data_IF_555434748787
#
_entry.id   IF_555434748787
#
_cell.length_a   1.000
_cell.length_b   1.000
_cell.length_c   1.000
_cell.angle_alpha   90.00
_cell.angle_beta   90.00
_cell.angle_gamma   90.00
#
_symmetry.space_group_name_H-M   'P 1'
#
loop_
_entity.id
_entity.type
_entity.pdbx_description
1 polymer ?
#
# COMPACT_ATOMS: atom_id res chain seq x y z
N UNK A 1 8.16 25.10 -12.31
CA UNK A 1 7.62 24.16 -12.68
C UNK A 1 6.97 23.77 -11.39
N UNK A 2 5.47 23.96 -10.58
CA UNK A 2 4.93 23.78 -9.65
C UNK A 2 4.08 21.88 -9.47
N UNK A 3 4.36 21.19 -8.80
CA UNK A 3 3.69 20.08 -8.92
C UNK A 3 2.98 20.11 -7.38
N UNK A 4 1.28 20.24 -7.27
CA UNK A 4 0.16 19.96 -6.33
C UNK A 4 0.41 18.53 -6.07
N UNK A 5 -0.04 17.85 -5.07
CA UNK A 5 -0.43 16.29 -4.64
C UNK A 5 -1.19 16.63 -3.85
N UNK A 6 -2.42 15.67 -4.16
CA UNK A 6 -3.47 16.03 -3.06
C UNK A 6 -4.10 14.87 -2.66
N UNK A 7 -3.88 14.34 -1.19
CA UNK A 7 -3.95 13.07 -0.42
C UNK A 7 -5.42 13.17 -0.35
N UNK A 8 -5.71 11.84 0.07
CA UNK A 8 -6.97 11.52 0.54
C UNK A 8 -7.84 12.20 1.96
N UNK A 9 -8.49 12.69 1.47
CA UNK A 9 -9.40 13.06 3.23
C UNK A 9 -9.64 12.60 4.42
N UNK A 10 -8.53 12.93 5.63
CA UNK A 10 -8.60 12.16 6.40
C UNK A 10 -7.46 11.35 6.26
N UNK A 11 -6.36 11.24 5.25
CA UNK A 11 -4.92 10.42 4.96
C UNK A 11 -3.87 11.60 6.00
N UNK A 12 -3.76 10.26 7.18
CA UNK A 12 -2.70 10.72 7.89
C UNK A 12 -1.15 11.27 7.42
N UNK A 13 -0.86 11.92 7.30
CA UNK A 13 0.71 12.23 7.14
C UNK A 13 1.68 12.47 7.74
N UNK A 14 1.58 11.65 8.90
CA UNK A 14 2.60 11.71 10.29
C UNK A 14 3.60 10.52 10.35
N UNK A 15 4.75 10.30 10.79
CA UNK A 15 5.79 9.46 11.08
C UNK A 15 4.68 8.45 11.67
N UNK A 16 4.58 8.97 12.82
CA UNK A 16 3.85 7.67 13.88
C UNK A 16 2.51 7.38 13.12
N UNK A 17 1.61 7.22 12.21
CA UNK A 17 0.46 7.20 11.70
C UNK A 17 0.20 6.88 10.37
N UNK A 18 1.48 7.27 9.65
CA UNK A 18 0.72 7.26 8.19
C UNK A 18 0.29 6.15 7.49
N UNK A 19 -0.79 6.55 6.68
CA UNK A 19 -1.20 5.10 6.06
C UNK A 19 -0.61 4.97 4.56
N UNK A 20 -0.68 3.56 3.97
CA UNK A 20 -0.19 3.68 3.04
C UNK A 20 -0.30 4.16 1.94
N UNK A 21 -0.69 4.94 1.63
CA UNK A 21 -0.59 6.12 0.76
C UNK A 21 0.46 7.36 1.11
N UNK A 22 0.54 7.70 2.00
CA UNK A 22 1.27 8.89 2.64
C UNK A 22 2.47 8.34 3.09
N UNK A 23 2.89 6.79 3.34
CA UNK A 23 4.16 6.03 3.42
C UNK A 23 4.59 5.86 2.06
N UNK A 24 3.97 5.83 0.67
CA UNK A 24 3.67 5.82 -0.78
C UNK A 24 4.61 6.96 -0.42
N UNK A 25 3.84 8.06 -1.03
CA UNK A 25 4.56 9.68 -1.41
C UNK A 25 5.86 9.82 -0.36
N UNK A 26 6.04 9.78 1.06
CA UNK A 26 7.29 10.05 1.77
C UNK A 26 8.32 9.21 1.10
N UNK A 27 7.94 8.12 0.54
CA UNK A 27 9.19 6.81 0.19
C UNK A 27 9.65 7.55 -1.92
N UNK A 28 8.82 8.22 -2.54
CA UNK A 28 8.65 9.34 -3.26
C UNK A 28 9.23 9.62 -3.90
N UNK A 29 8.46 11.15 -2.89
CA UNK A 29 9.01 12.37 -3.32
C UNK A 29 10.13 12.74 -2.62
N UNK A 30 11.10 12.16 -1.55
CA UNK A 30 11.67 12.38 -1.23
C UNK A 30 13.17 12.01 -2.08
N UNK A 31 12.78 11.09 -3.09
CA UNK A 31 14.45 10.99 -3.93
C UNK A 31 14.03 11.10 -5.47
N UNK A 32 12.43 11.93 -5.55
CA UNK A 32 12.14 12.77 -7.10
C UNK A 32 13.22 13.93 -6.83
N UNK A 33 13.86 13.88 -8.62
CA UNK A 33 14.08 14.94 -8.79
C UNK A 33 13.81 16.41 -9.16
N UNK A 34 12.29 16.22 -8.56
CA UNK A 34 10.98 17.50 -8.76
C UNK A 34 10.92 17.47 -7.01
N UNK A 35 11.66 17.08 -6.25
CA UNK A 35 11.44 17.38 -4.80
C UNK A 35 11.70 18.75 -4.11
N UNK A 36 12.14 19.72 -4.98
CA UNK A 36 12.13 21.21 -4.78
C UNK A 36 10.50 21.34 -4.75
N UNK A 37 9.68 21.17 -6.22
CA UNK A 37 8.64 21.56 -6.62
C UNK A 37 7.38 21.16 -6.21
N UNK A 38 7.70 20.17 -5.01
CA UNK A 38 6.39 19.50 -4.66
C UNK A 38 5.83 20.24 -3.77
N UNK A 39 4.54 20.40 -3.57
CA UNK A 39 3.78 20.60 -2.45
C UNK A 39 2.61 19.39 -2.20
N UNK A 40 2.37 19.32 -0.92
CA UNK A 40 1.70 18.04 -0.97
C UNK A 40 0.55 18.62 0.35
N UNK A 41 -0.87 18.58 -0.34
CA UNK A 41 -2.13 18.87 0.32
C UNK A 41 -2.96 17.45 1.03
N UNK A 42 -3.69 17.96 2.51
CA UNK A 42 -4.12 16.80 3.17
C UNK A 42 -4.85 17.94 4.51
N UNK A 43 -5.70 17.11 5.16
CA UNK A 43 -5.79 16.98 6.13
C UNK A 43 -5.82 16.05 7.01
N UNK A 44 -4.43 16.00 7.86
CA UNK A 44 -4.76 15.13 8.93
C UNK A 44 -5.01 16.18 10.71
N UNK A 45 -4.84 15.31 11.49
CA UNK A 45 -5.20 16.11 12.88
C UNK A 45 -3.92 15.99 14.07
N UNK A 46 -2.97 15.08 13.46
CA UNK A 46 -1.41 15.32 13.32
C UNK A 46 -0.69 16.58 12.76
N UNK A 47 -0.38 17.22 13.79
CA UNK A 47 0.02 18.54 13.83
C UNK A 47 1.61 18.67 13.93
N UNK A 48 1.99 17.38 14.52
CA UNK A 48 3.79 16.92 15.20
C UNK A 48 4.22 15.92 14.13
N UNK A 49 5.28 15.57 13.74
CA UNK A 49 6.41 14.46 12.80
C UNK A 49 5.63 14.29 11.62
N UNK A 50 5.39 15.61 10.62
CA UNK A 50 4.79 15.51 9.75
C UNK A 50 6.32 15.07 8.89
N UNK A 51 5.61 13.85 7.65
CA UNK A 51 6.76 13.05 6.59
C UNK A 51 7.30 13.86 6.12
N UNK A 52 6.31 15.56 5.54
CA UNK A 52 7.26 16.34 4.53
C UNK A 52 6.93 17.97 5.38
N UNK A 53 8.46 18.71 4.85
CA UNK A 53 8.08 20.18 5.51
C UNK A 53 7.07 20.95 4.26
N UNK A 54 7.08 20.09 2.81
CA UNK A 54 6.43 20.95 2.48
C UNK A 54 4.52 20.23 2.57
N UNK A 55 4.81 19.89 3.35
CA UNK A 55 3.10 19.43 4.06
C UNK A 55 1.84 20.74 4.08
N UNK A 56 0.96 20.98 3.34
CA UNK A 56 -0.15 21.79 3.61
C UNK A 56 -1.37 21.33 4.45
N UNK A 57 -1.82 21.76 5.48
CA UNK A 57 -2.85 20.97 5.84
C UNK A 57 -4.05 22.39 5.45
N UNK A 58 -5.26 21.34 4.90
CA UNK A 58 -6.47 21.77 4.55
C UNK A 58 -7.70 22.37 6.01
N UNK A 59 -7.12 23.41 6.74
CA UNK A 59 -8.75 23.10 7.71
C UNK A 59 -9.68 23.00 7.62
N UNK A 60 -10.89 21.88 8.09
CA UNK A 60 -12.42 21.95 7.66
C UNK A 60 -12.83 22.04 9.32
N UNK A 61 -13.47 23.64 8.54
CA UNK A 61 -14.39 23.76 9.65
C UNK A 61 -15.69 23.01 9.63
N UNK A 62 -16.65 22.33 10.63
CA UNK A 62 -17.67 21.25 10.85
C UNK A 62 -18.96 22.60 10.63
N UNK A 63 -19.61 22.41 9.71
CA UNK A 63 -20.79 23.00 9.36
C UNK A 63 -22.04 22.12 8.80
N UNK A 64 -23.19 22.18 9.36
CA UNK A 64 -24.32 21.23 8.91
C UNK A 64 -24.99 20.81 7.35
N UNK A 65 -24.30 22.01 6.92
CA UNK A 65 -24.59 22.26 5.14
C UNK A 65 -23.93 21.68 4.23
N UNK A 66 -22.99 21.43 4.50
CA UNK A 66 -21.82 20.89 3.65
C UNK A 66 -21.24 19.45 3.83
N UNK A 67 -20.34 18.13 2.79
CA UNK A 67 -19.91 17.28 3.19
C UNK A 67 -18.76 17.87 3.60
N UNK A 68 -17.98 17.04 4.87
CA UNK A 68 -16.29 17.46 5.16
C UNK A 68 -15.44 16.95 3.67
N UNK A 69 -16.06 16.22 2.90
CA UNK A 69 -15.04 15.98 1.48
C UNK A 69 -15.19 17.15 0.79
N UNK A 70 -16.30 17.71 0.50
CA UNK A 70 -16.45 18.89 -0.29
C UNK A 70 -16.03 19.99 0.22
N UNK A 71 -16.06 20.29 0.95
CA UNK A 71 -15.23 21.18 2.13
C UNK A 71 -13.79 21.14 1.89
N UNK A 72 -13.03 19.94 2.08
CA UNK A 72 -11.86 19.83 2.02
C UNK A 72 -11.42 19.92 0.21
N UNK A 73 -11.85 19.53 -0.67
CA UNK A 73 -11.81 19.92 -2.66
C UNK A 73 -12.02 21.55 -2.50
N UNK A 74 -12.82 21.84 -1.94
CA UNK A 74 -12.95 23.61 -2.16
C UNK A 74 -11.79 24.36 -1.42
N UNK A 75 -11.06 23.49 -0.14
CA UNK A 75 -10.23 24.30 0.25
C UNK A 75 -8.82 24.06 -0.78
N UNK A 76 -8.53 23.16 -1.10
CA UNK A 76 -7.96 22.64 -1.96
C UNK A 76 -7.43 23.50 -3.55
N UNK A 77 -8.71 23.72 -3.99
CA UNK A 77 -9.61 24.19 -5.23
C UNK A 77 -8.47 26.07 -4.60
N UNK A 78 -9.10 26.44 -3.41
CA UNK A 78 -8.49 27.94 -3.10
C UNK A 78 -6.90 28.10 -3.05
N UNK A 79 -6.44 26.89 -2.28
CA UNK A 79 -4.70 27.03 -2.41
C UNK A 79 -3.99 26.53 -3.76
N UNK A 80 -5.17 26.21 -4.56
CA UNK A 80 -4.62 25.86 -6.01
C UNK A 80 -4.61 27.31 -6.97
N UNK A 81 -5.79 28.02 -6.81
CA UNK A 81 -5.98 29.09 -7.34
C UNK A 81 -4.84 30.57 -7.19
N UNK A 82 -3.67 29.99 -5.99
CA UNK A 82 -2.78 30.81 -5.77
C UNK A 82 -1.42 30.24 -6.36
N UNK A 83 -1.64 28.65 -6.30
CA UNK A 83 -0.15 28.08 -6.47
C UNK A 83 0.05 27.88 -7.96
N UNK A 84 -1.40 27.75 -8.36
CA UNK A 84 -1.46 27.82 -10.08
C UNK A 84 -0.42 26.81 -10.46
N UNK A 85 -0.60 25.60 -10.35
CA UNK A 85 0.20 24.36 -10.82
C UNK A 85 0.23 23.80 -12.06
N UNK A 86 1.87 23.28 -12.38
CA UNK A 86 2.00 22.83 -13.67
C UNK A 86 0.97 21.66 -13.84
N UNK A 87 1.44 20.80 -12.47
CA UNK A 87 0.38 19.46 -12.53
C UNK A 87 0.05 18.88 -10.89
N UNK A 88 -1.39 18.58 -11.29
CA UNK A 88 -1.82 18.27 -10.11
C UNK A 88 -1.74 17.04 -10.03
N UNK A 89 -1.36 15.88 -8.95
CA UNK A 89 -1.16 14.35 -9.02
C UNK A 89 -2.69 14.44 -7.42
N UNK A 90 -3.53 13.39 -7.84
CA UNK A 90 -4.65 13.32 -6.96
C UNK A 90 -4.78 11.81 -6.88
N UNK A 91 -4.63 11.88 -5.38
CA UNK A 91 -4.44 10.12 -4.59
C UNK A 91 -6.10 9.40 -4.28
N UNK A 92 -6.13 8.66 -4.60
CA UNK A 92 -7.84 7.56 -4.51
C UNK A 92 -9.11 8.51 -4.13
N UNK A 93 -8.67 9.66 -5.25
CA UNK A 93 -10.71 10.37 -4.62
C UNK A 93 -10.81 10.87 -6.59
N UNK A 94 -11.26 9.75 -7.04
CA UNK A 94 -11.26 9.75 -8.57
C UNK A 94 -12.50 11.39 -8.86
N UNK A 95 -13.47 11.14 -7.54
CA UNK A 95 -14.53 12.30 -7.82
C UNK A 95 -14.29 13.55 -7.91
N UNK A 96 -12.98 14.13 -7.29
CA UNK A 96 -12.25 15.10 -7.52
C UNK A 96 -11.72 15.71 -9.07
N UNK A 97 -11.50 14.62 -10.01
CA UNK A 97 -11.22 14.80 -11.25
C UNK A 97 -11.87 16.19 -11.56
N UNK A 98 -13.48 15.76 -11.98
CA UNK A 98 -14.00 16.31 -12.60
C UNK A 98 -14.04 17.99 -12.32
N UNK A 99 -14.15 18.64 -11.03
CA UNK A 99 -13.86 19.57 -10.38
C UNK A 99 -12.48 20.28 -10.43
N UNK A 100 -11.57 19.70 -10.14
CA UNK A 100 -9.94 20.14 -10.62
C UNK A 100 -9.80 20.08 -12.12
N UNK A 101 -10.13 18.99 -12.58
CA UNK A 101 -10.35 19.55 -14.77
C UNK A 101 -10.88 21.05 -15.17
N UNK A 102 -11.69 21.74 -14.47
CA UNK A 102 -11.99 22.91 -14.80
C UNK A 102 -11.22 24.08 -14.34
N UNK A 103 -10.30 23.90 -13.70
CA UNK A 103 -8.96 24.92 -13.63
C UNK A 103 -7.34 24.27 -13.80
N UNK A 104 -7.36 23.26 -14.57
CA UNK A 104 -6.14 22.74 -14.75
C UNK A 104 -6.26 21.07 -15.40
N UNK A 105 -5.96 20.90 -16.27
CA UNK A 105 -5.80 20.21 -17.54
C UNK A 105 -4.75 19.19 -17.11
N UNK A 106 -3.71 19.12 -16.16
CA UNK A 106 -2.43 18.62 -16.35
C UNK A 106 -2.98 17.67 -15.16
N UNK A 107 -3.90 16.35 -15.22
CA UNK A 107 -4.05 15.25 -13.95
C UNK A 107 -3.79 14.32 -14.14
N UNK A 108 -2.79 13.99 -12.75
CA UNK A 108 -2.70 12.15 -12.93
C UNK A 108 -3.17 11.93 -12.01
N UNK A 109 -4.62 11.14 -11.89
CA UNK A 109 -5.13 10.18 -10.83
C UNK A 109 -4.19 8.64 -10.63
N UNK A 110 -4.03 8.73 -9.24
CA UNK A 110 -3.98 7.30 -8.65
C UNK A 110 -4.59 6.80 -7.99
N UNK A 111 -5.02 5.43 -8.33
CA UNK A 111 -6.02 4.47 -7.57
C UNK A 111 -4.68 3.66 -6.36
N UNK A 112 -5.03 3.61 -5.22
CA UNK A 112 -4.19 2.38 -4.12
C UNK A 112 -5.40 1.49 -4.07
N UNK A 113 -6.41 1.46 -4.34
CA UNK A 113 -7.79 1.23 -3.92
C UNK A 113 -8.42 0.34 -4.79
N UNK A 114 -9.48 -0.44 -4.93
CA UNK A 114 -10.44 -1.12 -5.88
C UNK A 114 -11.04 0.13 -6.49
N UNK A 115 -10.63 0.42 -8.19
CA UNK A 115 -11.55 1.65 -8.70
C UNK A 115 -13.63 1.36 -8.02
N UNK A 116 -14.01 0.05 -8.57
CA UNK A 116 -15.20 0.24 -8.13
C UNK A 116 -15.53 0.07 -7.15
N UNK A 117 -14.52 0.38 -5.99
CA UNK A 117 -14.82 0.72 -4.67
C UNK A 117 -15.30 2.34 -4.45
N UNK A 118 -14.78 2.94 -5.32
CA UNK A 118 -14.64 4.51 -5.04
C UNK A 118 -15.51 4.88 -5.99
N UNK A 119 -16.10 6.24 -5.38
CA UNK A 119 -17.08 6.99 -5.73
C UNK A 119 -16.84 7.73 -6.68
N UNK A 120 -16.85 7.93 -8.09
CA UNK A 120 -16.45 8.61 -9.38
C UNK A 120 -15.82 7.74 -10.17
N UNK A 121 -15.47 6.72 -9.50
CA UNK A 121 -15.10 5.28 -10.74
C UNK A 121 -15.71 4.05 -10.69
N UNK A 122 -16.69 3.86 -9.82
CA UNK A 122 -18.25 2.74 -9.34
C UNK A 122 -18.32 2.13 -11.08
N UNK A 123 -19.54 3.62 -11.80
CA UNK A 123 -19.89 3.12 -13.02
C UNK A 123 -18.72 3.36 -14.12
N UNK A 124 -19.38 2.30 -15.24
CA UNK A 124 -18.48 2.44 -16.77
C UNK A 124 -18.52 3.93 -17.36
N UNK A 125 -19.28 4.66 -17.14
CA UNK A 125 -19.32 5.86 -17.55
C UNK A 125 -18.32 6.79 -16.50
N UNK A 126 -18.16 6.86 -15.70
CA UNK A 126 -16.98 7.75 -15.05
C UNK A 126 -15.84 7.19 -15.18
N UNK A 127 -15.89 5.90 -15.65
CA UNK A 127 -14.55 5.19 -16.02
C UNK A 127 -14.02 5.97 -17.11
N UNK A 128 -14.66 6.11 -17.70
CA UNK A 128 -14.45 6.82 -19.13
C UNK A 128 -14.29 8.18 -19.11
N UNK A 129 -15.01 8.85 -18.24
CA UNK A 129 -14.89 10.51 -18.35
C UNK A 129 -13.53 10.57 -17.54
N UNK A 130 -13.42 9.86 -16.09
CA UNK A 130 -11.59 9.54 -16.05
C UNK A 130 -10.30 9.65 -17.17
N UNK A 131 -10.99 8.86 -17.79
CA UNK A 131 -9.60 8.61 -19.22
C UNK A 131 -9.55 9.68 -20.01
N UNK A 132 -10.94 10.27 -20.47
CA UNK A 132 -10.72 11.70 -21.07
C UNK A 132 -9.96 12.73 -20.44
N UNK A 133 -10.64 13.00 -18.93
CA UNK A 133 -10.41 14.03 -18.13
C UNK A 133 -8.63 13.90 -17.29
N UNK A 134 -8.40 12.69 -17.42
CA UNK A 134 -6.85 12.91 -16.98
C UNK A 134 -5.55 12.64 -17.98
N UNK A 135 -4.85 13.32 -17.92
CA UNK A 135 -3.47 12.77 -18.49
C UNK A 135 -2.46 11.72 -18.49
N UNK A 136 -2.84 11.26 -17.25
CA UNK A 136 -2.60 9.90 -16.80
C UNK A 136 -3.20 8.88 -15.39
N UNK A 137 -3.61 8.31 -15.58
CA UNK A 137 -3.63 6.97 -14.42
C UNK A 137 -2.80 5.82 -13.91
N UNK A 138 -2.47 6.37 -12.37
CA UNK A 138 -1.55 5.29 -12.43
C UNK A 138 -2.27 4.09 -10.76
N UNK A 139 -1.94 3.17 -11.34
CA UNK A 139 -2.78 1.99 -10.74
C UNK A 139 -1.44 1.09 -10.15
N UNK A 140 -1.39 1.10 -8.82
CA UNK A 140 -0.65 0.43 -8.20
C UNK A 140 -0.18 -1.38 -7.71
N UNK A 141 -1.33 -1.76 -8.87
CA UNK A 141 -0.84 -2.82 -9.63
C UNK A 141 -1.93 -3.47 -10.60
N UNK A 142 -1.90 -4.33 -11.44
CA UNK A 142 -1.80 -5.30 -12.36
C UNK A 142 -3.56 -5.84 -12.50
N UNK A 143 -3.28 -6.01 -10.55
CA UNK A 143 -5.13 -6.09 -10.34
C UNK A 143 -5.91 -4.95 -10.02
N UNK A 144 -5.34 -3.86 -9.68
CA UNK A 144 -6.25 -2.50 -9.64
C UNK A 144 -6.57 -2.22 -10.93
N UNK A 145 -5.35 -2.10 -11.89
CA UNK A 145 -5.68 -1.71 -13.27
C UNK A 145 -6.96 -2.47 -14.30
N UNK A 146 -6.90 -4.10 -13.85
CA UNK A 146 -7.60 -5.13 -14.45
C UNK A 146 -9.15 -4.95 -13.81
N UNK A 147 -9.49 -4.28 -12.78
CA UNK A 147 -10.70 -3.98 -11.86
C UNK A 147 -11.23 -2.61 -12.51
N UNK A 148 -10.35 -1.68 -12.73
CA UNK A 148 -10.61 -0.45 -13.26
C UNK A 148 -11.03 -0.45 -14.79
N UNK A 149 -10.46 -1.70 -15.77
CA UNK A 149 -11.31 -1.91 -17.03
C UNK A 149 -11.90 -2.71 -17.40
N UNK A 150 -12.69 -3.18 -16.06
CA UNK A 150 -13.35 -4.43 -15.88
C UNK A 150 -15.03 -4.15 -17.11
N UNK A 151 -15.57 -4.11 -17.35
CA UNK A 151 -16.27 -4.15 -18.57
C UNK A 151 -16.25 -2.95 -19.63
N UNK A 152 -15.06 -2.42 -19.44
CA UNK A 152 -14.99 -1.24 -20.51
C UNK A 152 -14.76 -1.56 -21.97
N UNK A 153 -14.37 -3.36 -22.14
CA UNK A 153 -13.94 -3.54 -24.02
C UNK A 153 -12.59 -3.19 -24.02
N UNK A 154 -12.70 -2.46 -25.55
CA UNK A 154 -11.31 -2.01 -26.06
C UNK A 154 -10.74 -1.06 -25.87
N UNK A 155 -11.65 -0.45 -24.99
CA UNK A 155 -10.91 0.93 -24.28
C UNK A 155 -9.63 0.49 -23.29
N UNK A 156 -9.00 -0.09 -23.15
CA UNK A 156 -7.49 -0.59 -22.80
C UNK A 156 -6.84 -0.47 -24.10
N UNK A 157 -7.08 -0.99 -24.84
CA UNK A 157 -6.35 -1.04 -26.58
C UNK A 157 -6.16 0.46 -26.44
N UNK A 158 -7.02 1.27 -26.54
CA UNK A 158 -7.56 2.38 -27.51
C UNK A 158 -6.82 3.53 -26.42
N UNK A 159 -7.09 3.78 -25.50
CA UNK A 159 -6.69 4.88 -24.01
C UNK A 159 -5.56 4.03 -23.39
N UNK A 160 -4.24 4.38 -23.73
CA UNK A 160 -2.95 4.06 -23.16
C UNK A 160 -2.58 5.21 -21.95
N UNK A 161 -3.31 6.07 -21.43
CA UNK A 161 -3.02 6.95 -21.01
C UNK A 161 -2.88 6.14 -19.45
N UNK A 162 -2.23 5.55 -19.06
CA UNK A 162 -2.50 4.60 -17.89
C UNK A 162 -1.10 3.54 -17.78
N UNK A 163 -0.28 3.86 -16.32
CA UNK A 163 0.51 3.25 -16.29
C UNK A 163 0.56 2.14 -14.87
N UNK A 164 1.45 1.05 -14.41
CA UNK A 164 1.16 0.48 -13.32
C UNK A 164 2.82 1.03 -12.66
N UNK A 165 2.06 1.28 -11.52
CA UNK A 165 3.52 2.04 -10.33
C UNK A 165 3.50 1.34 -9.14
N UNK A 166 3.67 -0.01 -8.57
CA UNK A 166 3.73 0.02 -7.58
C UNK A 166 4.46 0.13 -6.31
N UNK A 167 3.42 0.17 -4.65
CA UNK A 167 4.36 0.70 -4.08
C UNK A 167 5.68 0.59 -3.59
N UNK A 168 6.55 1.12 -3.05
CA UNK A 168 8.21 0.86 -2.84
C UNK A 168 8.31 0.89 -1.64
N UNK A 169 9.20 0.01 -1.18
CA UNK A 169 9.78 0.38 0.16
C UNK A 169 11.52 0.68 0.02
N UNK A 170 12.38 1.27 1.04
CA UNK A 170 13.64 1.16 0.95
C UNK A 170 14.67 -0.36 1.48
N UNK A 171 15.19 -0.62 -0.16
CA UNK A 171 15.80 -1.83 0.11
C UNK A 171 17.23 -2.07 1.38
N UNK A 172 17.16 -2.59 1.89
CA UNK A 172 18.71 -2.47 3.04
C UNK A 172 19.24 -4.14 3.06
N UNK A 173 20.30 -3.69 3.36
CA UNK A 173 21.26 -5.46 2.98
C UNK A 173 20.65 -6.37 4.02
N UNK A 174 20.37 -7.49 3.97
CA UNK A 174 19.77 -8.56 4.70
C UNK A 174 20.44 -9.78 4.75
N UNK A 175 21.45 -9.88 5.86
CA UNK A 175 22.02 -11.22 6.34
C UNK A 175 21.18 -12.27 6.78
N UNK A 176 20.74 -13.13 5.65
CA UNK A 176 19.33 -14.59 5.82
C UNK A 176 20.12 -15.35 7.04
N UNK A 177 21.36 -15.67 7.01
CA UNK A 177 22.23 -16.33 8.28
C UNK A 177 21.68 -15.53 9.56
N UNK A 178 21.76 -14.39 9.79
CA UNK A 178 21.01 -13.75 11.27
C UNK A 178 19.43 -13.96 11.41
N UNK A 179 18.65 -14.40 10.51
CA UNK A 179 17.47 -14.42 10.66
C UNK A 179 16.97 -15.92 11.98
N UNK A 180 15.95 -15.17 12.75
CA UNK A 180 15.84 -15.74 13.82
C UNK A 180 14.16 -17.03 13.39
N UNK A 181 13.69 -17.89 14.64
CA UNK A 181 13.41 -19.11 14.20
C UNK A 181 11.33 -18.22 15.09
N UNK A 182 11.27 -17.30 13.94
CA UNK A 182 10.23 -16.33 14.09
C UNK A 182 9.15 -15.86 13.05
N UNK A 183 7.88 -16.33 13.20
CA UNK A 183 6.59 -15.60 12.21
C UNK A 183 6.30 -14.61 12.66
N UNK A 184 5.98 -14.09 11.45
CA UNK A 184 5.57 -12.68 11.67
C UNK A 184 4.11 -12.59 11.04
N UNK A 185 3.07 -12.01 11.14
CA UNK A 185 1.65 -11.56 11.01
C UNK A 185 1.99 -10.66 11.17
N UNK A 186 1.26 -9.29 10.03
CA UNK A 186 1.21 -7.90 10.06
C UNK A 186 -0.21 -7.28 9.37
N UNK A 187 -0.61 -6.70 10.26
CA UNK A 187 -2.12 -6.51 9.57
C UNK A 187 -3.37 -6.17 10.49
N UNK A 188 -4.57 -5.74 10.07
CA UNK A 188 -5.61 -5.64 11.19
C UNK A 188 -6.06 -6.72 11.14
N UNK A 189 -6.46 -7.26 12.91
CA UNK A 189 -7.13 -8.45 13.48
C UNK A 189 -8.28 -8.63 13.42
N UNK A 190 -8.34 -9.23 12.14
CA UNK A 190 -9.69 -9.16 11.96
C UNK A 190 -10.09 -10.76 10.63
N UNK A 191 -11.24 -11.15 10.32
CA UNK A 191 -11.34 -12.56 9.68
C UNK A 191 -10.87 -11.97 8.30
N UNK A 192 -11.19 -10.15 7.45
CA UNK A 192 -11.09 -10.13 6.38
C UNK A 192 -9.32 -10.02 6.03
N UNK A 193 -8.86 -10.07 7.22
CA UNK A 193 -6.68 -10.24 6.79
C UNK A 193 -6.88 -11.77 7.26
N UNK A 194 -7.38 -12.46 7.39
CA UNK A 194 -7.28 -14.17 8.11
C UNK A 194 -6.56 -14.39 9.03
N UNK A 195 -6.68 -13.06 9.73
CA UNK A 195 -6.41 -13.28 11.35
C UNK A 195 -6.61 -14.95 12.01
N UNK A 196 -8.43 -15.13 11.94
CA UNK A 196 -8.61 -16.38 12.77
C UNK A 196 -7.80 -17.37 12.25
N UNK A 197 -7.46 -17.63 10.34
CA UNK A 197 -7.17 -18.80 9.64
C UNK A 197 -5.47 -19.19 10.43
N UNK A 198 -5.07 -17.94 10.74
CA UNK A 198 -3.76 -17.22 10.82
C UNK A 198 -3.64 -17.91 12.58
N UNK A 199 -4.36 -17.67 13.25
CA UNK A 199 -4.64 -18.20 14.81
C UNK A 199 -4.10 -20.00 14.72
N UNK A 200 -5.28 -20.11 14.52
CA UNK A 200 -5.76 -21.66 14.13
C UNK A 200 -4.52 -22.62 13.56
N UNK A 201 -3.81 -22.22 12.85
CA UNK A 201 -2.51 -22.67 12.34
C UNK A 201 -1.66 -22.24 13.17
N UNK A 202 -1.21 -21.19 13.68
CA UNK A 202 -0.20 -20.77 14.38
C UNK A 202 0.24 -21.79 15.90
N UNK A 203 -0.77 -21.55 16.33
CA UNK A 203 -1.08 -22.64 18.11
C UNK A 203 -0.80 -23.89 17.75
N UNK A 204 -1.26 -24.67 16.29
CA UNK A 204 -0.55 -25.81 16.24
C UNK A 204 1.25 -26.18 15.71
N UNK A 205 1.67 -24.97 15.18
CA UNK A 205 2.60 -24.84 14.75
C UNK A 205 3.77 -24.68 15.68
N UNK A 206 3.49 -23.85 17.06
CA UNK A 206 4.04 -23.59 18.24
C UNK A 206 3.75 -24.31 19.26
N UNK A 207 3.16 -25.55 18.83
CA UNK A 207 2.69 -26.60 19.70
C UNK A 207 3.77 -27.41 19.18
N UNK A 208 3.82 -27.64 17.71
CA UNK A 208 4.99 -28.80 17.38
C UNK A 208 6.50 -28.21 17.45
N UNK A 209 6.70 -27.11 17.00
CA UNK A 209 8.06 -26.59 17.03
C UNK A 209 8.38 -26.10 18.27
N UNK A 210 8.33 -25.94 19.31
CA UNK A 210 8.70 -25.19 20.62
C UNK A 210 9.85 -24.17 20.66
N UNK A 211 10.68 -24.53 19.99
CA UNK A 211 11.51 -23.16 19.66
C UNK A 211 11.18 -22.01 19.00
N UNK A 212 9.91 -21.97 18.13
CA UNK A 212 10.15 -20.64 17.15
C UNK A 212 8.97 -20.13 17.71
N UNK A 213 8.70 -18.80 18.06
CA UNK A 213 8.37 -17.95 18.24
C UNK A 213 6.99 -17.21 17.14
N UNK A 214 5.97 -16.93 17.44
CA UNK A 214 5.06 -15.95 16.88
C UNK A 214 4.93 -14.35 17.42
N UNK A 215 4.93 -13.07 16.21
CA UNK A 215 4.88 -12.36 16.75
C UNK A 215 3.78 -11.67 15.27
N UNK A 216 3.12 -10.59 16.11
CA UNK A 216 1.32 -10.56 15.78
C UNK A 216 1.19 -8.66 16.01
N UNK A 217 1.28 -7.84 15.11
CA UNK A 217 1.60 -6.62 14.89
C UNK A 217 0.02 -6.09 14.28
N UNK A 218 -0.31 -5.03 14.90
CA UNK A 218 -2.01 -4.15 14.28
C UNK A 218 -2.85 -4.56 15.06
N UNK A 219 -4.12 -4.17 15.24
CA UNK A 219 -5.41 -4.45 15.82
C UNK A 219 -6.81 -4.33 15.01
N UNK A 220 -7.73 -4.17 16.16
CA UNK A 220 -8.98 -4.10 15.33
C UNK A 220 -10.00 -4.28 16.70
N UNK A 221 -10.30 -3.43 16.94
CA UNK A 221 -11.07 -2.77 18.01
C UNK A 221 -12.94 -3.50 17.58
N UNK A 222 -13.29 -3.57 17.09
CA UNK A 222 -14.72 -3.81 15.72
C UNK A 222 -14.81 -5.86 15.87
N UNK A 223 -13.54 -6.23 16.17
CA UNK A 223 -13.47 -7.56 15.65
C UNK A 223 -12.90 -8.64 16.66
N UNK A 224 -13.20 -9.12 17.67
CA UNK A 224 -12.30 -9.67 18.82
C UNK A 224 -12.13 -11.12 18.45
N UNK A 225 -10.78 -11.45 18.26
CA UNK A 225 -10.47 -12.67 17.50
C UNK A 225 -9.16 -13.12 18.93
N UNK A 226 -9.25 -13.96 19.63
CA UNK A 226 -8.17 -13.83 20.52
C UNK A 226 -7.33 -15.24 20.73
N UNK A 227 -6.09 -15.51 20.70
CA UNK A 227 -5.38 -16.55 20.69
C UNK A 227 -4.87 -16.41 21.89
N UNK A 228 -4.32 -17.66 22.04
CA UNK A 228 -3.12 -17.61 23.43
C UNK A 228 -2.54 -18.62 23.22
N UNK A 229 -0.62 -18.36 23.71
CA UNK A 229 0.24 -19.33 23.60
C UNK A 229 1.27 -18.74 24.05
N UNK A 230 2.23 -19.84 24.76
CA UNK A 230 3.59 -18.95 25.75
C UNK A 230 4.45 -18.51 24.78
N UNK A 231 4.98 -18.87 23.32
CA UNK A 231 5.63 -18.45 21.83
C UNK A 231 4.96 -17.38 21.09
N UNK A 232 3.17 -17.14 21.47
CA UNK A 232 2.67 -16.16 20.52
C UNK A 232 2.52 -15.15 21.49
N UNK A 233 3.22 -13.93 20.85
CA UNK A 233 3.67 -12.39 21.14
C UNK A 233 2.33 -11.52 20.20
N UNK A 234 1.71 -10.70 21.04
CA UNK A 234 0.05 -9.95 19.97
C UNK A 234 0.80 -8.84 20.59
N UNK A 235 1.24 -7.83 19.98
CA UNK A 235 1.96 -6.80 20.21
C UNK A 235 1.40 -5.65 19.72
N UNK A 236 -0.03 -5.38 19.73
CA UNK A 236 -1.16 -4.22 19.33
C UNK A 236 -0.38 -3.66 18.08
N UNK A 237 -1.04 -2.22 18.01
CA UNK A 237 0.15 -1.42 16.87
C UNK A 237 1.05 -0.71 17.43
N UNK A 238 2.17 -0.71 16.69
CA UNK A 238 3.23 -0.25 16.43
C UNK A 238 3.86 0.06 15.30
N UNK A 239 4.74 0.91 15.84
CA UNK A 239 5.77 2.46 14.75
C UNK A 239 5.77 1.38 13.54
N UNK A 240 5.87 1.97 12.38
CA UNK A 240 6.20 0.91 11.46
C UNK A 240 7.64 0.89 11.04
N UNK A 241 9.02 2.02 11.71
CA UNK A 241 9.88 1.39 11.78
C UNK A 241 10.75 0.06 12.98
N UNK A 242 9.50 -0.19 13.97
CA UNK A 242 9.34 -0.97 15.04
C UNK A 242 9.09 -2.49 13.39
N UNK A 243 7.90 -2.59 13.20
CA UNK A 243 7.81 -3.47 12.57
C UNK A 243 8.62 -3.70 10.88
N UNK A 244 9.55 -3.12 11.07
CA UNK A 244 10.00 -3.17 9.71
C UNK A 244 11.76 -3.76 10.13
N UNK A 245 11.91 -3.78 11.31
CA UNK A 245 12.91 -3.96 11.89
C UNK A 245 12.75 -5.58 12.63
N UNK A 246 11.84 -5.80 13.26
CA UNK A 246 11.12 -6.84 13.56
C UNK A 246 10.98 -8.20 12.25
N UNK A 247 10.52 -7.44 10.94
CA UNK A 247 10.57 -8.16 9.88
C UNK A 247 12.18 -8.66 9.12
N UNK A 248 13.02 -7.77 9.47
CA UNK A 248 14.61 -7.86 9.40
C UNK A 248 15.24 -8.94 9.96
N UNK A 249 14.78 -9.89 11.02
CA UNK A 249 15.14 -11.06 12.04
C UNK A 249 14.24 -11.94 11.82
N UNK A 250 13.04 -11.80 11.09
CA UNK A 250 11.62 -12.69 11.40
C UNK A 250 12.47 -13.58 9.61
N UNK A 251 12.40 -14.96 10.13
CA UNK A 251 12.45 -15.84 9.03
C UNK A 251 11.13 -16.26 8.18
N UNK A 252 9.94 -16.26 8.58
CA UNK A 252 8.55 -16.25 7.72
C UNK A 252 8.13 -14.96 8.16
N UNK A 253 6.97 -14.58 6.82
CA UNK A 253 6.09 -14.04 7.35
C UNK A 253 4.77 -14.09 6.71
N UNK A 254 3.63 -14.30 7.56
CA UNK A 254 2.22 -14.33 6.82
C UNK A 254 1.72 -13.11 6.54
N UNK A 255 0.58 -13.22 5.13
CA UNK A 255 0.05 -12.35 4.89
C UNK A 255 -1.75 -13.06 4.05
N UNK A 256 -2.04 -13.86 5.12
CA UNK A 256 -3.45 -14.69 4.55
C UNK A 256 -4.60 -13.62 4.45
N UNK A 257 -4.98 -12.74 3.62
CA UNK A 257 -5.99 -12.22 3.24
C UNK A 257 -6.92 -13.29 2.58
N UNK A 258 -8.17 -13.05 2.82
CA UNK A 258 -9.73 -13.25 2.62
C UNK A 258 -10.06 -12.38 1.47
N UNK A 259 -9.69 -10.44 1.70
CA UNK A 259 -10.10 -9.94 0.85
C UNK A 259 -8.88 -9.81 -0.13
N UNK A 260 -9.41 -9.42 -1.70
CA UNK A 260 -9.21 -8.78 -2.53
C UNK A 260 -7.75 -7.24 -2.03
N UNK A 261 -7.07 -7.90 -1.58
CA UNK A 261 -5.57 -6.50 -1.34
C UNK A 261 -5.33 -6.01 -2.51
N UNK A 262 -5.44 -4.63 -2.77
CA UNK A 262 -5.11 -3.92 -3.55
C UNK A 262 -3.78 -3.66 -4.47
N UNK A 263 -2.97 -4.15 -3.48
CA UNK A 263 -1.29 -4.70 -3.39
C UNK A 263 -0.50 -5.69 -2.30
N UNK A 264 -0.95 -5.06 -1.48
CA UNK A 264 -0.09 -6.11 -0.23
C UNK A 264 0.79 -5.61 0.31
N UNK A 265 0.85 -3.94 1.32
CA UNK A 265 2.20 -3.45 1.61
C UNK A 265 3.14 -4.49 2.64
N UNK A 266 2.29 -4.76 3.29
CA UNK A 266 3.27 -5.59 4.51
C UNK A 266 3.91 -6.98 3.51
N UNK A 267 3.14 -7.91 3.13
CA UNK A 267 3.83 -8.89 1.93
C UNK A 267 5.17 -8.06 1.32
N UNK A 268 5.38 -6.46 0.58
CA UNK A 268 6.15 -6.32 -0.18
C UNK A 268 7.58 -6.02 0.91
N UNK A 269 7.07 -5.20 2.19
CA UNK A 269 8.07 -5.27 3.48
C UNK A 269 8.68 -6.65 3.73
N UNK A 270 7.60 -7.34 3.60
CA UNK A 270 8.57 -8.80 4.15
C UNK A 270 9.31 -8.97 3.56
N UNK A 271 9.18 -8.83 2.16
CA UNK A 271 9.70 -9.29 0.71
C UNK A 271 11.09 -8.59 0.66
N UNK A 272 10.99 -7.36 1.18
CA UNK A 272 12.12 -6.66 1.28
C UNK A 272 13.50 -6.88 2.10
N UNK A 273 12.71 -7.40 3.53
CA UNK A 273 13.89 -7.62 4.45
C UNK A 273 13.85 -8.72 4.84
N UNK A 274 13.63 -10.02 3.06
CA UNK A 274 13.87 -11.45 3.27
C UNK A 274 13.58 -12.16 3.66
N UNK A 275 11.84 -12.37 4.56
CA UNK A 275 11.40 -13.21 4.83
C UNK A 275 10.93 -14.06 3.75
N UNK A 276 10.93 -15.37 4.41
CA UNK A 276 9.73 -16.79 3.60
C UNK A 276 8.73 -16.23 3.55
N UNK A 277 7.65 -15.75 2.40
CA UNK A 277 6.84 -14.64 3.06
C UNK A 277 5.18 -15.84 2.01
N UNK A 278 4.51 -16.16 3.04
CA UNK A 278 3.50 -16.91 2.30
C UNK A 278 1.96 -15.85 2.02
N UNK A 279 1.37 -15.96 1.22
CA UNK A 279 0.52 -15.00 0.91
C UNK A 279 -0.83 -15.80 0.12
N UNK A 280 -2.00 -15.47 0.36
CA UNK A 280 -2.96 -15.82 -0.79
C UNK A 280 -3.30 -15.02 -1.86
N UNK A 281 -3.28 -15.81 -3.03
CA UNK A 281 -3.50 -15.54 -3.85
C UNK A 281 -4.67 -14.66 -4.47
N UNK A 282 -4.88 -13.70 -3.92
CA UNK A 282 -6.16 -13.07 -3.94
C UNK A 282 -5.21 -11.16 -4.42
N UNK A 283 -5.86 -10.54 -4.94
CA UNK A 283 -5.93 -9.28 -5.36
C UNK A 283 -4.42 -9.16 -6.13
N UNK A 284 -3.97 -7.88 -5.27
CA UNK A 284 -2.16 -7.66 -6.03
C UNK A 284 -1.36 -7.91 -4.99
N UNK A 285 -1.67 -9.01 -3.95
CA UNK A 285 -1.00 -10.03 -3.12
C UNK A 285 0.52 -10.58 -3.94
N UNK A 286 -0.09 -11.50 -4.96
CA UNK A 286 1.16 -11.99 -5.62
C UNK A 286 2.01 -11.26 -6.66
N UNK A 287 1.67 -10.05 -6.97
CA UNK A 287 2.49 -8.86 -7.19
C UNK A 287 3.80 -8.11 -6.31
N UNK A 288 2.92 -8.22 -4.78
CA UNK A 288 4.08 -7.37 -4.19
C UNK A 288 5.08 -8.82 -3.21
N UNK A 289 4.60 -9.90 -3.56
CA UNK A 289 5.67 -10.88 -3.30
C UNK A 289 5.46 -12.21 -4.26
N UNK A 290 5.88 -11.35 -5.18
CA UNK A 290 5.98 -12.58 -6.73
C UNK A 290 6.82 -13.64 -6.20
N UNK A 291 7.60 -13.93 -5.26
CA UNK A 291 8.60 -15.20 -5.21
C UNK A 291 7.78 -15.58 -3.49
N UNK A 292 6.97 -15.42 -3.55
CA UNK A 292 7.18 -15.98 -1.82
C UNK A 292 5.64 -17.12 -2.26
N UNK A 293 5.36 -17.75 -1.29
CA UNK A 293 4.57 -18.87 -1.71
C UNK A 293 2.85 -18.99 -1.28
N UNK A 294 2.36 -19.03 -2.56
CA UNK A 294 1.00 -18.28 -2.81
C UNK A 294 0.41 -19.79 -2.14
N UNK A 295 -1.15 -19.77 -1.58
CA UNK A 295 -2.02 -20.50 -0.85
C UNK A 295 -3.00 -19.89 -1.91
N UNK A 296 -3.98 -20.84 -2.67
CA UNK A 296 -5.02 -20.56 -3.50
C UNK A 296 -6.44 -20.69 -2.43
N UNK A 297 -6.23 -22.18 -1.54
CA UNK A 297 -7.77 -22.00 -0.81
C UNK A 297 -6.87 -21.83 0.51
N UNK A 298 -7.68 -20.57 1.16
CA UNK A 298 -7.13 -20.48 2.58
C UNK A 298 -7.76 -21.48 3.81
N UNK A 299 -7.25 -22.33 4.14
CA UNK A 299 -7.83 -23.11 5.26
C UNK A 299 -6.61 -23.40 6.58
N UNK A 300 -7.14 -23.75 7.66
CA UNK A 300 -6.08 -23.57 8.51
C UNK A 300 -5.14 -24.55 8.66
N UNK A 301 -5.68 -25.67 8.18
CA UNK A 301 -4.13 -26.80 8.06
C UNK A 301 -3.72 -26.70 6.58
N UNK A 302 -3.94 -25.74 5.78
CA UNK A 302 -3.16 -25.41 4.46
C UNK A 302 -2.07 -24.86 5.20
N UNK A 303 -2.82 -23.66 5.64
CA UNK A 303 -1.67 -22.52 6.28
C UNK A 303 -0.72 -23.07 6.67
N UNK A 304 -0.95 -24.02 8.26
CA UNK A 304 0.20 -25.06 8.99
C UNK A 304 1.06 -25.98 8.17
N UNK A 305 0.28 -26.54 6.98
CA UNK A 305 1.57 -27.24 6.29
C UNK A 305 2.44 -26.37 5.38
N UNK A 306 2.29 -25.10 5.20
CA UNK A 306 3.44 -24.40 4.39
C UNK A 306 4.02 -23.87 5.34
N UNK A 307 3.15 -23.47 6.56
CA UNK A 307 4.44 -23.18 7.71
C UNK A 307 5.51 -24.53 8.16
N UNK A 308 4.67 -25.70 8.43
CA UNK A 308 5.94 -26.44 8.69
C UNK A 308 6.76 -26.57 7.93
N UNK A 309 6.39 -26.42 6.99
CA UNK A 309 7.08 -27.25 5.36
C UNK A 309 8.05 -25.94 5.44
N UNK A 310 8.09 -24.53 5.52
CA UNK A 310 9.29 -23.67 5.64
C UNK A 310 10.13 -23.60 7.32
N UNK A 311 9.64 -24.41 8.21
CA UNK A 311 10.21 -24.86 9.13
C UNK A 311 10.85 -26.07 9.07
N UNK A 312 10.64 -27.11 8.82
CA UNK A 312 11.00 -28.62 8.58
C UNK A 312 12.53 -28.01 7.75
N UNK A 313 11.97 -27.81 6.59
CA UNK A 313 13.20 -27.77 5.38
C UNK A 313 13.97 -26.21 5.21
N UNK A 314 15.08 -26.11 5.79
CA UNK A 314 15.91 -25.23 6.05
C UNK A 314 16.59 -24.95 4.72
N UNK A 315 16.78 -25.64 3.87
CA UNK A 315 16.96 -25.31 2.70
C UNK A 315 15.80 -24.67 1.77
N UNK A 316 15.19 -24.90 1.65
CA UNK A 316 14.36 -24.47 0.63
C UNK A 316 13.66 -23.33 1.52
N UNK A 317 13.39 -23.13 2.61
CA UNK A 317 13.17 -21.58 3.24
C UNK A 317 14.57 -20.55 2.69
N UNK A 318 15.84 -20.84 2.94
CA UNK A 318 16.67 -20.48 2.42
C UNK A 318 16.66 -19.82 1.14
N UNK A 319 16.05 -20.78 0.17
CA UNK A 319 16.14 -20.66 -0.87
C UNK A 319 14.91 -19.47 -1.65
N UNK A 320 14.21 -19.45 -0.98
CA UNK A 320 12.82 -18.84 -1.03
C UNK A 320 13.10 -17.40 -0.22
N UNK A 321 13.77 -17.27 0.59
CA UNK A 321 14.87 -15.95 1.20
C UNK A 321 15.66 -15.16 0.73
N UNK A 322 16.64 -16.08 -0.39
CA UNK A 322 17.28 -15.77 -1.59
C UNK A 322 16.91 -15.28 -2.15
N UNK A 323 16.08 -16.07 -3.26
CA UNK A 323 15.33 -15.59 -4.06
C UNK A 323 14.43 -14.38 -4.76
N UNK A 324 13.69 -14.46 -2.64
CA UNK A 324 12.43 -12.93 -2.76
C UNK A 324 13.64 -11.43 -2.78
N UNK A 325 14.67 -11.35 -1.47
CA UNK A 325 15.98 -10.63 -2.04
C UNK A 325 16.52 -10.41 -2.83
N UNK A 326 16.99 -11.08 -3.88
CA UNK A 326 17.61 -11.10 -4.59
C UNK A 326 16.88 -10.17 -5.94
N UNK A 327 15.77 -10.84 -6.25
CA UNK A 327 14.77 -10.31 -7.38
C UNK A 327 13.56 -9.07 -6.91
N UNK A 328 14.50 -8.85 -5.94
CA UNK A 328 13.49 -7.95 -5.08
C UNK A 328 13.85 -6.14 -5.96
N UNK A 329 13.02 -5.95 -6.86
CA UNK A 329 12.69 -4.20 -7.50
C UNK A 329 11.92 -3.39 -7.20
N UNK A 330 11.08 -3.23 -6.16
CA UNK A 330 10.11 -2.11 -5.83
C UNK A 330 11.06 -1.08 -4.62
N UNK A 331 12.26 -0.80 -5.39
CA UNK A 331 12.84 0.13 -4.36
C UNK A 331 12.56 1.58 -4.37
N UNK A 332 12.88 2.06 -3.38
CA UNK A 332 12.43 3.62 -3.68
C UNK A 332 12.75 4.01 -4.57
N UNK A 333 14.29 4.20 -5.23
CA UNK A 333 14.53 4.83 -5.92
C UNK A 333 14.32 4.46 -7.57
N UNK A 334 13.87 2.79 -7.89
CA UNK A 334 13.05 2.63 -8.80
C UNK A 334 11.94 3.41 -9.12
N UNK A 335 11.08 3.44 -7.80
CA UNK A 335 10.18 3.70 -8.60
C UNK A 335 9.74 5.76 -8.34
N UNK A 336 10.54 5.93 -7.43
CA UNK A 336 10.95 7.45 -7.89
C UNK A 336 11.01 7.83 -9.27
N UNK A 337 12.04 7.12 -9.91
CA UNK A 337 12.57 7.15 -11.02
C UNK A 337 11.54 7.19 -12.16
N UNK A 338 10.39 5.93 -12.19
CA UNK A 338 9.37 6.03 -13.09
C UNK A 338 8.27 7.14 -12.61
N UNK A 339 8.02 7.62 -11.90
CA UNK A 339 7.62 8.51 -11.22
C UNK A 339 7.70 10.31 -11.83
N UNK A 340 9.11 9.91 -12.03
CA UNK A 340 9.71 11.46 -12.59
C UNK A 340 10.08 10.94 -13.94
N UNK A 341 9.96 9.72 -14.71
CA UNK A 341 9.35 9.68 -16.37
C UNK A 341 8.70 10.38 -16.75
N UNK A 342 7.04 10.09 -16.01
CA UNK A 342 5.86 10.19 -16.75
C UNK A 342 5.33 11.60 -16.33
N UNK A 343 5.81 12.44 -15.10
CA UNK A 343 6.18 14.03 -14.96
C UNK A 343 7.12 14.54 -15.76
N UNK A 344 8.22 14.62 -16.25
CA UNK A 344 8.90 14.92 -17.31
C UNK A 344 7.93 14.70 -18.61
N UNK A 345 7.58 13.67 -18.93
CA UNK A 345 6.75 13.43 -20.23
C UNK A 345 5.31 14.61 -20.00
N UNK A 346 4.67 14.51 -19.50
CA UNK A 346 3.65 15.37 -18.98
C UNK A 346 4.13 16.84 -19.12
N UNK A 347 5.71 17.30 -18.64
CA UNK A 347 5.74 18.53 -18.77
C UNK A 347 6.35 18.96 -20.04
N UNK A 348 6.63 18.22 -21.27
CA UNK A 348 7.51 18.22 -22.24
C UNK A 348 6.46 18.08 -23.40
N UNK A 349 4.79 17.92 -22.90
CA UNK A 349 4.05 17.69 -24.14
C UNK A 349 3.12 19.39 -23.49
#
# INVERSE_FOLDING_TARGET
>A
MKISILLPYKENFSSDYAGAVSLFLNDTTKLSKYKRFIKVYGNTNFKKDLLSKKYINIPIKKTFFQSSTKKYLDGFLKQETITNSDLIEIHNRPIYVNKIFKINKNIVLYFHNDPLSQKGAVSKKDRIKLLDNTKKIIFISKWVKDRFFFDLGDLKKIKKNYEIIPHSINKIKVDIKKKKEIIIFVGRLNSSKGYDIFGEAILKILDKHKNWKAFVYGDEPREKIFFSHKNLNILGFKKHNEILNKLKISSISVSCSRWEEPFGRTALEASSRGCAVIITNRGGLPEAASYGIKINDLQPDILFKEIDRLIINKNYRRYVQKTTINKFKFTNRYISQKIDNYRNNIFKS
#
